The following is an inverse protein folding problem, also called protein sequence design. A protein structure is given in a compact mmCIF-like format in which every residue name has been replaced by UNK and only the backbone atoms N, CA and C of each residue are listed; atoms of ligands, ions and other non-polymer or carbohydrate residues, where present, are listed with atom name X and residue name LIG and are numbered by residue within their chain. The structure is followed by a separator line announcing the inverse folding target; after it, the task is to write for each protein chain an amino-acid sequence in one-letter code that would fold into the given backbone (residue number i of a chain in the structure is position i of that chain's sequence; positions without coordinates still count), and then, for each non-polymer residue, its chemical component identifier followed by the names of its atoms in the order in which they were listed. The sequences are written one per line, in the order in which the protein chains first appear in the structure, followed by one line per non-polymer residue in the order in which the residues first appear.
data_IF_227155973923
#
_entry.id   IF_227155973923
#
_cell.length_a   1.000
_cell.length_b   1.000
_cell.length_c   1.000
_cell.angle_alpha   90.00
_cell.angle_beta   90.00
_cell.angle_gamma   90.00
#
_symmetry.space_group_name_H-M   'P 1'
#
loop_
_entity.id
_entity.type
_entity.pdbx_description
1 polymer ?
#
# COMPACT_ATOMS: atom_id res chain seq x y z
N UNK A 1 -16.48 -1.95 16.16
CA UNK A 1 -16.04 -3.32 15.44
C UNK A 1 -16.08 -2.49 14.92
N UNK A 2 -14.58 -3.04 13.17
CA UNK A 2 -15.12 -3.35 11.76
C UNK A 2 -15.56 -4.47 11.74
N UNK A 3 -16.56 -4.46 10.87
CA UNK A 3 -16.76 -5.78 10.46
C UNK A 3 -16.19 -6.69 9.46
N UNK A 4 -16.33 -7.41 8.78
CA UNK A 4 -15.75 -8.01 7.80
C UNK A 4 -15.55 -7.09 5.94
N UNK A 5 -17.03 -6.38 6.24
CA UNK A 5 -17.55 -5.92 5.35
C UNK A 5 -16.07 -4.64 5.21
N UNK A 6 -16.23 -4.06 6.46
CA UNK A 6 -15.79 -2.42 6.09
C UNK A 6 -14.39 -3.33 5.96
N UNK A 7 -14.08 -4.09 6.35
CA UNK A 7 -12.65 -4.52 5.88
C UNK A 7 -11.69 -4.87 4.69
N UNK A 8 -13.03 -5.35 3.81
CA UNK A 8 -12.93 -5.85 2.29
C UNK A 8 -13.25 -4.18 1.78
N UNK A 9 -14.27 -3.30 2.27
CA UNK A 9 -14.17 -1.63 1.54
C UNK A 9 -13.10 -1.06 2.01
N UNK A 10 -12.49 -1.03 2.73
CA UNK A 10 -11.08 -0.77 3.52
C UNK A 10 -9.53 -0.83 2.58
N UNK A 11 -10.28 -1.51 1.61
CA UNK A 11 -8.79 -1.96 0.53
C UNK A 11 -8.77 -1.30 -0.91
N UNK A 12 -7.78 -0.79 -1.61
CA UNK A 12 -7.74 -0.55 -2.96
C UNK A 12 -7.55 -1.82 -3.84
N UNK A 13 -7.66 -1.13 -4.92
CA UNK A 13 -7.76 -2.31 -6.12
C UNK A 13 -6.04 -2.57 -6.40
N UNK A 14 -5.49 -2.64 -5.63
CA UNK A 14 -3.72 -3.06 -5.27
C UNK A 14 -4.23 -3.98 -4.34
N UNK A 15 -5.20 -4.30 -3.94
CA UNK A 15 -4.87 -5.14 -2.24
C UNK A 15 -4.73 -6.70 -2.74
N UNK A 16 -3.41 -7.31 -2.90
CA UNK A 16 -3.14 -9.08 -3.17
C UNK A 16 -2.87 -9.58 -1.95
N UNK A 17 -2.66 -9.44 -0.73
CA UNK A 17 -2.12 -10.00 0.27
C UNK A 17 -2.82 -9.39 1.33
N UNK A 18 -3.48 -10.57 2.34
CA UNK A 18 -3.47 -10.23 3.63
C UNK A 18 -2.71 -9.33 4.70
N UNK A 19 -2.61 -8.63 5.69
CA UNK A 19 -2.07 -7.90 6.01
C UNK A 19 -1.90 -6.06 6.11
N UNK A 20 -2.62 -5.65 5.21
CA UNK A 20 -2.43 -4.34 4.44
C UNK A 20 -3.44 -3.96 5.86
N UNK A 21 -2.75 -3.17 7.18
CA UNK A 21 -3.60 -2.31 7.99
C UNK A 21 -4.49 -1.45 7.21
N UNK A 22 -3.50 -0.67 6.19
CA UNK A 22 -4.53 0.73 5.90
C UNK A 22 -4.14 0.62 3.87
N UNK A 23 -4.93 1.07 3.60
CA UNK A 23 -5.09 1.24 1.91
C UNK A 23 -3.57 2.59 1.72
N UNK A 24 -2.85 2.24 0.45
CA UNK A 24 -2.31 3.45 0.36
C UNK A 24 -3.40 4.04 0.14
N UNK A 25 -3.19 5.75 0.30
CA UNK A 25 -3.90 6.84 0.18
C UNK A 25 -3.51 7.10 -1.28
N UNK A 26 -2.94 7.11 -1.49
CA UNK A 26 -2.48 7.41 -3.53
C UNK A 26 -2.75 6.47 -4.38
N UNK A 27 -3.23 4.82 -3.54
CA UNK A 27 -3.98 3.92 -4.18
C UNK A 27 -5.37 4.01 -4.85
N UNK A 28 -6.17 4.85 -3.78
CA UNK A 28 -7.72 5.43 -3.41
C UNK A 28 -8.03 6.21 -4.91
N UNK A 29 -7.33 7.04 -5.21
CA UNK A 29 -7.70 7.57 -6.87
C UNK A 29 -7.77 6.62 -8.24
N UNK A 30 -7.77 5.08 -8.00
CA UNK A 30 -7.57 4.21 -9.27
C UNK A 30 -8.75 3.66 -8.94
N UNK A 31 -9.62 3.02 -9.94
CA UNK A 31 -10.63 1.93 -9.91
C UNK A 31 -9.95 1.19 -10.95
N UNK A 32 -10.56 0.12 -11.27
CA UNK A 32 -10.52 -0.87 -12.18
C UNK A 32 -10.19 -0.32 -13.68
N UNK A 33 -11.00 0.39 -13.79
CA UNK A 33 -11.76 0.86 -15.31
C UNK A 33 -10.42 2.07 -15.63
N UNK A 34 -9.94 2.70 -14.89
CA UNK A 34 -8.76 3.53 -14.81
C UNK A 34 -7.47 2.90 -14.93
N UNK A 35 -7.31 1.60 -14.53
CA UNK A 35 -6.38 0.88 -14.30
C UNK A 35 -6.84 -0.28 -15.82
N UNK A 36 -7.51 -0.34 -16.28
CA UNK A 36 -7.85 -0.80 -17.59
C UNK A 36 -6.96 0.03 -18.70
N UNK A 37 -8.32 1.42 -19.15
CA UNK A 37 -7.59 2.68 -19.76
C UNK A 37 -6.11 2.45 -19.94
N UNK A 38 -5.52 2.31 -18.19
CA UNK A 38 -4.22 3.01 -18.73
C UNK A 38 -3.50 1.74 -19.29
N UNK A 39 -3.58 0.34 -19.20
CA UNK A 39 -3.53 -1.22 -20.10
C UNK A 39 -3.33 -0.78 -21.79
N UNK A 40 -4.85 -0.31 -21.83
CA UNK A 40 -5.49 0.13 -23.31
C UNK A 40 -4.27 0.56 -24.20
N UNK A 41 -4.11 1.88 -23.40
CA UNK A 41 -3.02 2.76 -23.84
C UNK A 41 -1.27 1.86 -24.06
N UNK A 42 -1.02 0.86 -23.97
CA UNK A 42 0.40 -0.09 -24.08
C UNK A 42 1.01 0.66 -22.74
N UNK A 43 0.22 1.44 -21.79
CA UNK A 43 1.14 1.56 -20.38
C UNK A 43 2.14 0.36 -19.47
N UNK A 44 3.02 -0.06 -19.14
CA UNK A 44 3.42 -0.83 -18.27
C UNK A 44 3.03 -0.35 -16.80
N UNK A 45 2.35 -1.46 -16.13
CA UNK A 45 1.73 -1.41 -14.78
C UNK A 45 2.77 -2.51 -13.74
N UNK A 46 3.19 -1.93 -12.79
CA UNK A 46 3.91 -2.91 -12.46
C UNK A 46 3.69 -2.80 -11.11
N UNK A 47 4.01 -3.64 -9.90
CA UNK A 47 3.30 -3.91 -8.07
C UNK A 47 4.73 -4.03 -7.71
N UNK A 48 4.48 -3.74 -6.86
CA UNK A 48 5.43 -3.80 -5.44
C UNK A 48 4.62 -4.21 -4.14
N UNK A 49 4.93 -4.93 -3.16
CA UNK A 49 3.71 -5.04 -1.64
C UNK A 49 5.16 -4.19 -0.71
N UNK A 50 4.39 -3.38 -0.11
CA UNK A 50 4.76 -2.96 1.11
C UNK A 50 3.94 -3.31 2.38
N UNK A 51 5.03 -4.19 3.45
CA UNK A 51 4.29 -4.45 5.01
C UNK A 51 4.68 -3.45 6.07
N UNK A 52 3.24 -2.56 6.11
CA UNK A 52 3.12 -1.46 7.21
C UNK A 52 2.60 -2.15 8.18
N UNK A 53 3.72 -2.30 9.37
CA UNK A 53 2.87 -2.61 10.59
C UNK A 53 2.34 -1.64 10.96
N UNK A 54 1.88 -1.77 12.57
CA UNK A 54 0.63 -0.93 13.47
C UNK A 54 1.44 0.21 13.86
N UNK A 55 2.59 0.40 13.94
CA UNK A 55 3.60 1.26 14.00
C UNK A 55 3.50 2.59 13.23
N UNK A 56 2.85 2.27 12.58
CA UNK A 56 3.13 3.12 11.39
C UNK A 56 1.62 4.24 11.65
N UNK A 57 0.72 4.08 12.10
CA UNK A 57 -0.25 5.17 13.08
C UNK A 57 -0.01 5.64 14.12
N UNK A 58 0.88 5.15 14.98
CA UNK A 58 1.87 5.45 15.97
C UNK A 58 1.57 7.26 15.98
N UNK A 59 1.44 7.53 16.82
CA UNK A 59 1.59 9.37 17.18
C UNK A 59 3.35 9.22 17.39
N UNK A 60 4.03 10.25 16.97
CA UNK A 60 5.33 10.61 17.17
C UNK A 60 5.07 10.82 18.95
N UNK A 61 5.62 10.30 20.38
CA UNK A 61 5.47 10.49 21.39
C UNK A 61 6.51 10.67 22.42
N UNK A 62 7.59 11.40 21.43
CA UNK A 62 8.50 12.14 22.07
C UNK A 62 8.87 13.73 21.81
N UNK A 63 9.40 14.63 22.55
CA UNK A 63 9.36 16.16 22.64
C UNK A 63 10.50 16.35 21.58
N UNK A 64 11.68 16.11 21.61
CA UNK A 64 12.86 16.18 20.16
C UNK A 64 12.68 15.42 19.53
N UNK A 65 12.42 15.53 18.04
CA UNK A 65 12.11 14.34 16.74
C UNK A 65 13.28 13.91 16.59
N UNK A 66 14.52 14.17 17.16
CA UNK A 66 15.73 13.49 16.78
C UNK A 66 15.88 12.67 17.51
N UNK A 67 14.74 12.26 18.07
CA UNK A 67 14.85 11.01 19.34
C UNK A 67 14.22 10.36 18.91
N UNK A 68 12.85 10.70 17.66
CA UNK A 68 11.92 9.91 17.23
C UNK A 68 12.55 8.57 16.36
N UNK A 69 12.01 7.07 16.98
CA UNK A 69 12.74 5.86 16.48
C UNK A 69 11.48 5.41 15.58
N UNK A 70 11.50 4.79 13.83
CA UNK A 70 10.80 5.55 12.81
C UNK A 70 10.71 3.69 12.76
N UNK A 71 9.74 2.96 13.53
CA UNK A 71 9.57 1.53 12.47
C UNK A 71 10.22 0.74 11.64
N UNK A 72 10.98 0.27 11.28
CA UNK A 72 11.47 -0.52 10.18
C UNK A 72 9.93 -1.16 9.27
N UNK A 73 9.89 -1.12 7.89
CA UNK A 73 8.88 -1.74 6.96
C UNK A 73 9.45 -2.64 5.89
N UNK A 74 9.04 -3.58 5.78
CA UNK A 74 9.31 -4.64 5.09
C UNK A 74 8.57 -4.43 3.91
N UNK A 75 9.43 -4.64 2.49
CA UNK A 75 8.42 -4.91 1.17
C UNK A 75 9.40 -5.81 0.44
N UNK A 76 8.37 -6.55 -0.75
CA UNK A 76 8.88 -7.28 -1.40
C UNK A 76 8.86 -6.52 -3.13
N UNK A 77 9.29 -6.62 -3.81
CA UNK A 77 9.78 -6.48 -5.53
C UNK A 77 9.84 -7.65 -6.18
N UNK A 78 8.65 -8.17 -6.63
CA UNK A 78 8.45 -9.45 -7.73
C UNK A 78 9.62 -9.40 -8.72
N UNK A 79 9.83 -10.61 -9.23
CA UNK A 79 11.14 -10.18 -10.15
C UNK A 79 10.87 -9.66 -11.65
N UNK A 80 9.45 -9.89 -12.33
CA UNK A 80 8.41 -9.48 -12.93
C UNK A 80 8.98 -7.76 -13.17
N UNK A 81 8.98 -6.95 -11.64
CA UNK A 81 8.47 -5.70 -11.91
C UNK A 81 9.99 -5.20 -11.72
N UNK A 82 11.04 -6.60 -11.08
CA UNK A 82 12.72 -5.53 -11.70
C UNK A 82 13.01 -5.68 -13.34
N UNK A 83 12.23 -6.67 -13.64
CA UNK A 83 12.45 -7.18 -15.38
C UNK A 83 12.06 -5.72 -16.41
N UNK A 84 11.33 -4.74 -15.36
CA UNK A 84 10.58 -3.93 -16.16
C UNK A 84 11.12 -2.13 -15.96
N UNK A 85 11.81 -2.04 -15.09
CA UNK A 85 12.46 -1.06 -14.62
C UNK A 85 13.96 -1.04 -15.14
#
# INVERSE_FOLDING_TARGET
QANLEDEARYQTVFAKHAGAVAAPTAGLHFDETMLARIRDKGIPIAYVTLHVGAGTFQPVKVDQISEHKMHSERYHIPEETIHLI
#
